data_IF_650154453903
#
_entry.id   IF_650154453903
#
_cell.length_a   1.000
_cell.length_b   1.000
_cell.length_c   1.000
_cell.angle_alpha   90.00
_cell.angle_beta   90.00
_cell.angle_gamma   90.00
#
_symmetry.space_group_name_H-M   'P 1'
#
loop_
_entity.id
_entity.type
_entity.pdbx_description
1 polymer ?
#
# COMPACT_ATOMS: atom_id res chain seq x y z
N UNK A 1 12.77 -4.49 46.65
CA UNK A 1 12.91 -5.19 44.98
C UNK A 1 14.07 -4.18 44.60
N UNK A 2 14.05 -2.57 45.05
CA UNK A 2 15.14 -1.81 44.32
C UNK A 2 16.26 -2.41 44.80
N UNK A 3 16.21 -2.37 45.82
CA UNK A 3 17.91 -2.28 46.45
C UNK A 3 18.46 -3.20 46.20
N UNK A 4 17.92 -4.72 46.16
CA UNK A 4 18.35 -5.84 45.04
C UNK A 4 18.94 -6.27 43.66
N UNK A 5 17.78 -5.55 43.19
CA UNK A 5 17.81 -5.33 41.69
C UNK A 5 18.76 -4.39 41.31
N UNK A 6 19.10 -3.50 42.18
CA UNK A 6 20.36 -2.77 41.96
C UNK A 6 21.83 -3.19 42.25
N UNK A 7 21.43 -4.06 43.57
CA UNK A 7 22.98 -4.97 43.42
C UNK A 7 23.32 -6.06 42.26
N UNK A 8 22.45 -6.49 41.79
CA UNK A 8 22.17 -7.35 40.82
C UNK A 8 22.44 -6.53 39.31
N UNK A 9 22.66 -5.32 39.27
CA UNK A 9 22.55 -4.40 37.78
C UNK A 9 24.19 -4.11 38.31
N UNK A 10 24.43 -3.59 39.00
CA UNK A 10 25.88 -3.21 39.48
C UNK A 10 27.04 -4.19 39.75
N UNK A 11 27.01 -5.46 39.48
CA UNK A 11 27.67 -6.76 39.09
C UNK A 11 27.55 -7.14 37.99
N UNK A 12 26.10 -6.86 37.16
CA UNK A 12 26.29 -7.15 35.88
C UNK A 12 26.99 -6.15 35.05
N UNK A 13 27.30 -4.66 35.16
CA UNK A 13 27.77 -3.76 34.58
C UNK A 13 29.33 -3.70 34.36
N UNK A 14 29.91 -4.41 35.83
CA UNK A 14 31.03 -4.72 36.23
C UNK A 14 31.47 -5.87 34.77
N UNK A 15 30.87 -6.88 35.09
CA UNK A 15 31.46 -7.55 33.96
C UNK A 15 31.04 -7.55 32.58
N UNK A 16 30.38 -6.66 32.05
CA UNK A 16 30.32 -5.83 30.87
C UNK A 16 31.30 -4.75 30.85
N UNK A 17 32.07 -4.24 31.18
CA UNK A 17 32.85 -3.25 31.30
C UNK A 17 32.55 -2.13 31.49
N UNK A 18 31.16 -1.95 31.69
CA UNK A 18 30.38 -0.41 31.41
C UNK A 18 30.60 0.31 32.79
N UNK A 19 30.75 1.41 33.23
CA UNK A 19 30.73 2.42 34.75
C UNK A 19 29.94 1.66 35.65
N UNK A 20 29.99 1.64 36.70
CA UNK A 20 29.28 1.17 37.57
C UNK A 20 28.11 2.12 37.90
N UNK A 21 26.93 2.01 38.19
CA UNK A 21 25.74 2.70 38.28
C UNK A 21 26.64 3.34 39.71
N UNK A 22 26.05 4.18 39.72
CA UNK A 22 26.05 4.62 40.86
C UNK A 22 24.13 4.81 41.79
N UNK A 23 24.27 3.84 42.45
CA UNK A 23 23.34 3.56 43.03
C UNK A 23 22.12 4.26 44.17
N UNK A 24 22.71 4.91 44.80
CA UNK A 24 22.45 5.57 45.83
C UNK A 24 21.43 6.95 45.30
N UNK A 25 20.91 7.63 44.90
CA UNK A 25 19.76 8.73 44.54
C UNK A 25 19.10 8.81 43.72
N UNK A 26 19.32 7.20 42.53
CA UNK A 26 18.64 7.45 41.78
C UNK A 26 16.84 6.91 42.01
N UNK A 27 15.99 7.63 41.09
CA UNK A 27 14.49 7.07 41.08
C UNK A 27 14.50 5.99 40.71
N UNK A 28 13.01 5.23 41.35
CA UNK A 28 13.20 3.92 40.70
C UNK A 28 12.81 3.48 39.11
N UNK A 29 12.18 4.62 38.74
CA UNK A 29 12.06 4.60 36.97
C UNK A 29 13.51 4.78 36.05
N UNK A 30 13.90 5.76 36.70
CA UNK A 30 15.62 5.82 35.73
C UNK A 30 16.35 4.19 36.49
N UNK A 31 16.41 3.73 37.28
CA UNK A 31 17.08 2.21 37.30
C UNK A 31 15.89 1.44 36.34
N UNK A 32 15.01 1.28 36.73
CA UNK A 32 14.30 0.33 35.14
C UNK A 32 14.32 0.20 34.13
N UNK A 33 14.53 1.61 34.01
CA UNK A 33 14.36 2.34 32.45
C UNK A 33 16.06 2.21 31.94
N UNK A 34 17.16 1.41 32.83
CA UNK A 34 18.19 1.33 32.97
C UNK A 34 19.22 0.21 31.49
N UNK A 35 19.61 0.87 30.62
CA UNK A 35 20.37 -0.24 29.36
C UNK A 35 20.35 -1.29 29.96
N UNK A 36 20.99 -1.77 31.19
CA UNK A 36 21.55 -3.16 31.52
C UNK A 36 20.29 -4.06 32.13
N UNK A 37 19.37 -3.56 32.54
CA UNK A 37 18.48 -3.04 33.31
C UNK A 37 17.45 -3.94 32.26
N UNK A 38 17.38 -3.44 31.02
CA UNK A 38 16.16 -3.73 29.96
C UNK A 38 16.97 -4.36 29.76
N UNK A 39 18.25 -4.98 29.57
CA UNK A 39 18.74 -6.10 28.79
C UNK A 39 19.00 -7.04 29.28
N UNK A 40 18.66 -7.41 31.04
CA UNK A 40 18.18 -7.95 31.29
C UNK A 40 16.76 -8.82 31.41
N UNK A 41 15.72 -7.04 31.41
CA UNK A 41 14.43 -7.91 31.37
C UNK A 41 13.96 -7.98 29.80
N UNK A 42 14.65 -7.61 28.83
CA UNK A 42 14.27 -8.04 27.69
C UNK A 42 14.28 -9.68 27.27
N UNK A 43 14.90 -10.25 28.22
CA UNK A 43 15.13 -12.11 28.18
C UNK A 43 14.24 -12.62 29.20
N UNK A 44 13.51 -11.62 30.36
CA UNK A 44 12.62 -12.33 30.91
C UNK A 44 11.14 -11.79 30.89
N UNK A 45 10.92 -10.99 30.29
CA UNK A 45 9.28 -10.03 29.74
C UNK A 45 9.02 -10.77 29.42
N UNK A 46 9.22 -11.55 28.39
CA UNK A 46 8.89 -12.14 26.91
C UNK A 46 7.79 -13.38 27.64
N UNK A 47 8.65 -13.80 28.69
CA UNK A 47 8.42 -15.28 29.11
C UNK A 47 7.18 -15.22 30.58
N UNK A 48 6.65 -13.86 30.89
CA UNK A 48 5.39 -13.27 31.25
C UNK A 48 4.71 -13.20 30.99
N UNK A 49 3.59 -13.86 31.18
CA UNK A 49 2.10 -13.54 30.32
C UNK A 49 1.58 -12.36 31.38
N UNK A 50 1.57 -12.10 32.24
CA UNK A 50 0.54 -11.70 33.65
C UNK A 50 1.04 -10.78 34.65
N UNK A 51 1.64 -9.67 34.53
CA UNK A 51 1.94 -8.77 35.43
C UNK A 51 0.74 -8.16 36.02
N UNK A 52 0.80 -8.19 37.20
CA UNK A 52 -0.12 -7.74 38.54
C UNK A 52 0.49 -7.14 39.22
N UNK A 53 -0.67 -6.11 39.83
CA UNK A 53 -0.30 -5.03 40.92
C UNK A 53 1.23 -4.38 40.20
N UNK A 54 1.00 -3.70 38.99
CA UNK A 54 2.48 -2.84 38.70
C UNK A 54 1.90 -1.35 38.74
N UNK A 55 2.76 -0.81 39.70
CA UNK A 55 3.10 0.95 39.38
C UNK A 55 2.97 1.46 38.12
N UNK A 56 2.91 2.73 37.64
CA UNK A 56 2.44 3.25 36.53
C UNK A 56 4.14 2.88 35.56
N UNK A 57 5.02 3.37 36.27
CA UNK A 57 6.62 3.49 35.59
C UNK A 57 7.22 1.74 35.87
N UNK A 58 6.14 0.78 36.50
CA UNK A 58 6.76 -0.47 35.89
C UNK A 58 5.83 -0.92 34.44
N UNK A 59 4.68 -0.55 34.43
CA UNK A 59 4.24 -0.88 33.14
C UNK A 59 4.86 -0.32 32.08
N UNK A 60 5.58 1.13 31.84
CA UNK A 60 6.27 1.71 30.72
C UNK A 60 7.44 0.99 30.90
N UNK A 61 8.19 0.20 32.21
CA UNK A 61 9.28 -0.55 32.17
C UNK A 61 9.02 -1.78 31.30
N UNK A 62 7.98 -2.62 31.56
CA UNK A 62 7.99 -3.66 30.66
C UNK A 62 7.72 -3.35 28.99
N UNK A 63 7.06 -2.30 28.64
CA UNK A 63 7.22 -2.19 27.21
C UNK A 63 8.58 -2.07 27.10
N UNK A 64 9.18 -1.03 27.73
CA UNK A 64 10.37 -0.63 27.58
C UNK A 64 11.40 -1.91 27.14
N UNK A 65 11.52 -2.67 28.01
CA UNK A 65 11.89 -4.34 27.83
C UNK A 65 11.73 -5.15 26.56
N UNK A 66 10.26 -5.44 26.38
CA UNK A 66 9.97 -5.45 25.21
C UNK A 66 10.59 -4.94 24.19
N UNK A 67 10.73 -3.53 23.96
CA UNK A 67 11.05 -3.09 22.56
C UNK A 67 12.47 -2.97 22.76
N UNK A 68 13.11 -3.26 23.87
CA UNK A 68 14.42 -3.68 23.82
C UNK A 68 15.24 -4.50 23.28
N UNK A 69 14.07 -5.31 23.56
CA UNK A 69 14.60 -7.15 22.49
C UNK A 69 13.93 -7.06 21.09
N UNK A 70 13.70 -6.06 20.72
CA UNK A 70 13.27 -6.30 19.37
C UNK A 70 12.30 -6.50 18.78
N UNK A 71 10.88 -6.33 20.02
CA UNK A 71 9.76 -6.97 19.99
C UNK A 71 8.92 -5.76 19.55
N UNK A 72 8.04 -5.94 18.51
CA UNK A 72 7.04 -4.46 18.47
C UNK A 72 6.12 -4.60 19.22
N UNK A 73 5.66 -3.49 19.71
CA UNK A 73 4.94 -3.54 21.41
C UNK A 73 3.40 -2.16 20.63
N UNK A 74 2.49 -3.17 21.53
CA UNK A 74 1.09 -2.42 21.48
C UNK A 74 0.69 -2.39 22.70
N UNK A 75 -0.03 -0.92 23.00
CA UNK A 75 -0.53 -1.18 24.51
C UNK A 75 -2.08 -0.26 24.56
N UNK A 76 -2.76 -0.84 24.65
CA UNK A 76 -3.95 -0.11 25.45
C UNK A 76 -4.02 -0.16 26.61
N UNK A 77 -5.04 0.78 27.07
CA UNK A 77 -5.01 1.07 28.43
C UNK A 77 -6.48 2.64 28.02
N UNK A 78 -6.69 2.79 29.36
CA UNK A 78 -7.82 4.13 29.61
C UNK A 78 -7.64 4.91 30.76
N UNK A 79 -7.11 4.48 31.61
CA UNK A 79 -6.40 5.41 32.76
C UNK A 79 -4.57 5.96 33.02
N UNK A 80 -5.08 7.27 33.39
CA UNK A 80 -3.98 8.33 33.47
C UNK A 80 -2.71 6.83 33.66
N UNK A 81 -2.81 5.98 34.66
CA UNK A 81 -1.65 4.94 34.60
C UNK A 81 -0.78 4.50 33.81
N UNK A 82 -1.93 4.33 32.74
CA UNK A 82 -1.52 4.01 31.60
C UNK A 82 -0.26 4.83 30.38
N UNK A 83 -0.48 5.95 30.82
CA UNK A 83 -0.20 7.38 29.63
C UNK A 83 1.70 6.72 29.42
N UNK A 84 2.77 6.69 30.07
CA UNK A 84 3.69 6.34 30.29
C UNK A 84 4.28 4.59 29.52
N UNK A 85 3.21 3.81 29.65
CA UNK A 85 3.03 2.64 28.75
C UNK A 85 2.76 2.74 27.32
N UNK A 86 1.87 3.72 27.06
CA UNK A 86 0.90 4.20 26.15
C UNK A 86 1.42 4.91 24.97
N UNK A 87 2.66 5.82 25.85
CA UNK A 87 4.10 6.63 24.70
C UNK A 87 5.02 5.82 24.85
N UNK A 88 5.67 4.84 25.26
CA UNK A 88 6.50 4.31 25.12
C UNK A 88 6.45 3.08 24.15
N UNK A 89 5.16 2.91 24.15
CA UNK A 89 4.80 1.55 22.89
C UNK A 89 5.19 1.80 21.20
N UNK A 90 5.08 0.84 20.33
CA UNK A 90 5.06 1.44 19.00
C UNK A 90 3.99 1.92 18.63
N UNK A 91 2.96 1.64 19.12
CA UNK A 91 1.32 1.90 18.82
C UNK A 91 0.51 1.66 20.33
N UNK A 92 0.19 3.03 20.40
CA UNK A 92 -0.75 3.18 21.77
C UNK A 92 -2.37 3.08 21.45
N UNK A 93 -2.94 2.47 22.17
CA UNK A 93 -4.56 2.81 21.97
C UNK A 93 -5.19 3.47 23.52
N UNK A 94 -5.95 4.79 23.65
CA UNK A 94 -6.82 4.60 24.54
C UNK A 94 -8.04 4.18 23.91
N UNK A 95 -8.77 3.78 25.41
CA UNK A 95 -10.11 3.56 24.73
C UNK A 95 -10.98 4.42 26.08
N UNK A 96 -11.63 5.52 25.61
CA UNK A 96 -13.02 5.84 26.48
C UNK A 96 -13.18 5.17 27.54
N UNK A 97 -13.29 5.52 28.75
CA UNK A 97 -13.77 4.52 29.84
C UNK A 97 -15.40 5.66 30.27
N UNK A 98 -16.71 5.30 30.25
CA UNK A 98 -17.48 5.56 30.53
C UNK A 98 -19.03 4.91 30.66
N UNK A 99 -18.83 4.10 31.72
CA UNK A 99 -19.53 3.08 32.89
C UNK A 99 -21.07 3.07 32.40
N UNK A 100 -21.43 4.28 32.32
CA UNK A 100 -22.77 4.73 31.89
C UNK A 100 -23.87 4.26 31.19
N UNK A 101 -22.76 5.13 29.76
CA UNK A 101 -22.75 4.72 28.50
C UNK A 101 -22.51 3.25 28.06
N UNK A 102 -21.49 2.61 28.43
CA UNK A 102 -21.03 1.13 28.40
C UNK A 102 -22.00 0.37 29.09
N UNK A 103 -22.98 0.71 30.10
CA UNK A 103 -24.09 -0.22 30.39
C UNK A 103 -25.03 0.11 29.86
N UNK A 104 -25.68 0.94 29.06
CA UNK A 104 -26.68 1.36 27.91
C UNK A 104 -26.54 0.92 26.78
N UNK A 105 -25.11 0.74 26.36
CA UNK A 105 -24.62 0.15 24.91
C UNK A 105 -24.72 -1.42 25.17
N UNK A 106 -24.24 -1.88 26.42
CA UNK A 106 -24.16 -3.55 26.69
C UNK A 106 -25.81 -3.58 26.34
N UNK A 107 -26.40 -3.27 27.59
CA UNK A 107 -27.93 -3.78 27.41
C UNK A 107 -28.68 -3.67 25.93
N UNK A 108 -28.32 -2.51 25.31
CA UNK A 108 -29.11 -2.47 24.10
C UNK A 108 -28.41 -3.65 22.90
N UNK A 109 -27.37 -4.03 23.03
CA UNK A 109 -27.13 -4.84 22.25
C UNK A 109 -26.88 -6.35 22.44
N UNK A 110 -27.16 -6.42 23.78
CA UNK A 110 -27.77 -7.90 24.12
C UNK A 110 -28.91 -8.22 24.04
N UNK A 111 -29.98 -6.90 24.01
CA UNK A 111 -31.49 -6.90 23.69
C UNK A 111 -31.83 -7.51 21.86
N UNK A 112 -31.04 -6.70 21.32
CA UNK A 112 -30.79 -7.10 19.84
C UNK A 112 -30.25 -8.05 19.63
N UNK A 113 -29.01 -9.23 20.08
CA UNK A 113 -28.94 -10.07 20.15
C UNK A 113 -29.64 -11.08 20.57
N UNK A 114 -30.56 -10.90 21.40
CA UNK A 114 -31.27 -11.84 22.18
C UNK A 114 -32.98 -12.03 20.80
N UNK A 115 -32.82 -11.00 20.36
CA UNK A 115 -34.50 -10.77 19.25
C UNK A 115 -33.76 -11.50 17.96
N UNK A 116 -32.61 -11.31 17.46
CA UNK A 116 -31.68 -11.88 16.28
C UNK A 116 -31.95 -13.23 16.55
N UNK A 117 -31.59 -14.05 18.09
CA UNK A 117 -31.30 -15.19 18.01
C UNK A 117 -32.96 -15.83 17.82
N UNK A 118 -34.39 -14.94 18.70
CA UNK A 118 -35.95 -15.21 18.31
C UNK A 118 -36.21 -15.30 17.47
N UNK A 119 -35.59 -14.48 16.36
CA UNK A 119 -35.96 -14.41 14.94
C UNK A 119 -35.64 -15.61 14.30
N UNK A 120 -34.58 -15.88 14.52
CA UNK A 120 -34.03 -17.17 14.02
C UNK A 120 -34.37 -18.55 14.27
N UNK A 121 -35.30 -18.78 15.35
CA UNK A 121 -36.02 -19.90 16.37
C UNK A 121 -37.49 -19.78 15.74
N UNK A 122 -38.28 -18.51 14.94
CA UNK A 122 -39.35 -18.12 14.60
C UNK A 122 -39.86 -18.08 13.69
N UNK A 123 -39.10 -18.38 12.61
CA UNK A 123 -39.38 -18.28 10.87
C UNK A 123 -40.98 -19.19 10.40
N UNK A 124 -41.54 -19.24 11.60
CA UNK A 124 -42.40 -20.15 10.62
C UNK A 124 -43.56 -19.75 11.54
N UNK A 125 -44.04 -18.46 12.37
CA UNK A 125 -45.93 -17.95 12.35
C UNK A 125 -45.76 -16.50 12.58
N UNK A 126 -46.57 -16.01 11.36
CA UNK A 126 -46.85 -14.73 10.98
C UNK A 126 -48.03 -14.25 12.08
N UNK A 127 -47.79 -13.31 12.95
CA UNK A 127 -48.27 -12.21 13.10
C UNK A 127 -47.86 -11.75 14.55
N UNK A 128 -47.31 -10.76 14.76
CA UNK A 128 -46.35 -9.88 15.81
C UNK A 128 -45.38 -9.09 15.31
N UNK A 129 -45.62 -8.82 13.79
CA UNK A 129 -44.62 -8.13 13.20
C UNK A 129 -44.26 -6.63 13.16
N UNK A 130 -46.06 -6.18 14.04
CA UNK A 130 -45.68 -4.32 14.02
C UNK A 130 -45.11 -4.19 15.67
N UNK A 131 -45.09 -4.64 16.23
CA UNK A 131 -44.48 -4.32 17.77
C UNK A 131 -43.11 -4.69 17.69
N UNK A 132 -42.90 -6.11 16.72
CA UNK A 132 -41.69 -6.21 17.04
C UNK A 132 -40.57 -5.01 15.96
N UNK A 133 -40.90 -4.72 15.35
CA UNK A 133 -40.49 -3.58 14.86
C UNK A 133 -40.38 -2.36 15.23
N UNK A 134 -41.60 -2.03 16.25
CA UNK A 134 -41.60 -1.13 17.23
C UNK A 134 -40.01 -0.85 18.27
N UNK A 135 -40.13 -2.39 18.91
CA UNK A 135 -38.96 -2.77 19.89
C UNK A 135 -38.01 -2.99 19.38
N UNK A 136 -37.67 -3.33 17.64
CA UNK A 136 -36.23 -2.95 16.79
C UNK A 136 -35.94 -1.46 17.04
N UNK A 137 -36.78 -0.47 16.56
CA UNK A 137 -36.91 1.14 16.21
C UNK A 137 -35.96 1.56 17.73
N UNK A 138 -36.93 1.34 18.72
CA UNK A 138 -36.31 1.94 19.95
C UNK A 138 -35.27 1.23 20.66
N UNK A 139 -34.76 0.33 20.26
CA UNK A 139 -33.90 -0.31 20.58
C UNK A 139 -32.75 0.13 19.80
N UNK A 140 -32.49 0.41 18.50
CA UNK A 140 -31.60 1.25 17.93
C UNK A 140 -31.58 2.46 18.14
N UNK A 141 -32.68 3.35 18.41
CA UNK A 141 -32.41 4.74 18.92
C UNK A 141 -31.86 4.86 20.04
N UNK A 142 -31.83 3.95 21.47
CA UNK A 142 -31.52 4.21 22.35
C UNK A 142 -29.96 3.72 22.22
N UNK A 143 -29.11 2.96 21.20
CA UNK A 143 -27.74 2.75 20.60
C UNK A 143 -27.66 4.01 19.94
N UNK A 144 -28.16 4.89 19.47
CA UNK A 144 -27.58 6.53 18.61
C UNK A 144 -28.01 7.76 19.83
N UNK A 145 -28.15 7.37 20.68
CA UNK A 145 -28.53 7.88 21.82
C UNK A 145 -27.02 7.80 22.55
N UNK A 146 -27.11 6.91 23.04
CA UNK A 146 -25.85 6.30 23.66
C UNK A 146 -24.72 6.43 22.82
N UNK A 147 -24.20 6.49 21.68
CA UNK A 147 -23.59 7.19 20.66
C UNK A 147 -23.36 8.57 20.54
N UNK A 148 -24.38 9.17 20.87
CA UNK A 148 -24.07 10.70 21.19
C UNK A 148 -23.53 11.33 22.44
N UNK A 149 -24.27 10.24 23.25
CA UNK A 149 -23.53 10.60 24.65
C UNK A 149 -21.93 10.44 24.84
N UNK A 150 -21.38 9.04 24.14
CA UNK A 150 -19.77 8.75 24.32
C UNK A 150 -19.37 9.88 23.02
N UNK A 151 -19.86 10.55 21.80
CA UNK A 151 -19.23 11.50 21.30
C UNK A 151 -18.88 13.21 21.99
N UNK A 152 -19.87 13.03 23.33
CA UNK A 152 -19.95 14.33 24.15
C UNK A 152 -18.68 13.92 25.29
N UNK A 153 -18.50 12.95 25.45
CA UNK A 153 -17.73 11.94 26.83
C UNK A 153 -16.00 13.01 25.89
N UNK A 154 -15.43 14.12 27.56
CA UNK A 154 -14.28 14.50 27.47
C UNK A 154 -13.37 13.26 27.46
N UNK A 155 -12.06 13.85 26.71
CA UNK A 155 -10.69 12.91 26.32
C UNK A 155 -9.88 13.32 27.56
N UNK A 156 -9.78 12.15 28.14
CA UNK A 156 -9.12 11.94 29.11
C UNK A 156 -7.37 11.67 29.04
N UNK A 157 -6.47 12.05 29.69
CA UNK A 157 -4.76 12.37 29.82
C UNK A 157 -4.27 10.86 29.12
N UNK A 158 -4.97 9.53 28.97
CA UNK A 158 -4.04 8.66 27.86
C UNK A 158 -4.39 9.11 26.90
N UNK A 159 -5.88 9.64 27.00
CA UNK A 159 -6.58 9.82 25.06
C UNK A 159 -5.46 10.84 24.67
N UNK A 160 -5.19 12.14 25.51
CA UNK A 160 -3.91 12.88 24.87
C UNK A 160 -2.40 12.14 25.09
N UNK A 161 -2.12 11.08 25.73
CA UNK A 161 -0.50 10.54 25.14
C UNK A 161 -0.81 9.21 23.94
N UNK A 162 -1.96 9.26 23.68
CA UNK A 162 -2.03 7.75 23.05
C UNK A 162 -2.18 8.34 21.15
N UNK A 163 -1.40 7.79 20.59
CA UNK A 163 -1.45 8.08 19.22
C UNK A 163 -2.96 7.77 18.33
N UNK A 164 -3.86 6.73 18.96
CA UNK A 164 -4.85 6.23 18.99
C UNK A 164 -6.33 6.35 19.61
N UNK A 165 -7.09 6.98 19.38
CA UNK A 165 -8.49 6.91 20.78
C UNK A 165 -9.63 5.98 20.35
N UNK A 166 -10.35 4.92 21.16
CA UNK A 166 -11.07 4.72 20.50
C UNK A 166 -12.31 5.24 20.98
N UNK A 167 -13.27 5.59 20.44
CA UNK A 167 -14.70 6.29 20.74
C UNK A 167 -15.37 5.03 21.07
N UNK A 168 -15.09 3.94 20.52
CA UNK A 168 -16.04 2.86 20.59
C UNK A 168 -15.70 1.86 22.22
N UNK A 169 -16.63 1.60 23.15
CA UNK A 169 -15.84 0.92 24.36
C UNK A 169 -15.82 -0.94 24.34
N UNK A 170 -14.83 -1.05 23.00
CA UNK A 170 -14.53 -2.15 22.56
C UNK A 170 -13.10 -2.64 22.74
N UNK A 171 -12.40 -3.88 22.86
CA UNK A 171 -11.36 -4.18 22.33
C UNK A 171 -11.26 -4.30 20.69
N UNK A 172 -12.35 -4.41 20.11
CA UNK A 172 -12.24 -4.43 18.55
C UNK A 172 -11.30 -3.76 17.80
N UNK A 173 -11.39 -2.67 18.59
CA UNK A 173 -10.01 -1.34 18.08
C UNK A 173 -9.02 -1.73 17.66
N UNK A 174 -8.30 -2.79 17.92
CA UNK A 174 -6.68 -3.30 18.36
C UNK A 174 -7.12 -4.58 17.33
N UNK A 175 -7.68 -4.83 16.88
CA UNK A 175 -8.25 -5.45 15.29
C UNK A 175 -8.70 -4.77 14.17
N UNK A 176 -9.13 -4.10 14.38
CA UNK A 176 -9.42 -2.92 13.40
C UNK A 176 -7.99 -1.82 13.02
N UNK A 177 -7.25 -1.27 13.84
CA UNK A 177 -6.12 -1.00 13.82
C UNK A 177 -5.11 -1.75 13.33
N UNK A 178 -4.34 -3.18 13.55
CA UNK A 178 -3.88 -4.57 13.12
C UNK A 178 -3.95 -4.45 11.78
N UNK A 179 -5.68 -4.77 11.62
CA UNK A 179 -6.20 -4.85 9.91
C UNK A 179 -5.53 -3.80 8.90
N UNK A 180 -5.90 -2.22 9.57
CA UNK A 180 -5.44 -1.51 8.76
C UNK A 180 -4.05 -1.17 8.38
N UNK A 181 -3.29 -1.37 9.85
CA UNK A 181 -1.88 -1.20 9.63
C UNK A 181 -1.36 -1.90 8.46
N UNK A 182 -1.68 -3.33 8.71
CA UNK A 182 -1.55 -4.57 7.46
C UNK A 182 -1.87 -4.26 5.90
N UNK A 183 -3.13 -3.18 5.78
CA UNK A 183 -3.73 -3.11 4.44
C UNK A 183 -2.46 -1.71 4.33
N UNK A 184 -2.19 -0.98 4.51
CA UNK A 184 -1.37 0.45 4.57
C UNK A 184 -0.26 -0.13 4.22
N UNK A 185 0.53 -1.21 5.33
CA UNK A 185 1.60 -1.57 5.37
C UNK A 185 1.95 -2.36 3.56
N UNK A 186 0.60 -3.32 2.97
CA UNK A 186 0.83 -4.03 1.42
C UNK A 186 0.85 -2.67 0.85
N UNK A 187 0.14 -2.01 0.87
CA UNK A 187 -0.39 -0.83 -0.26
C UNK A 187 0.86 -0.15 -0.43
N UNK A 188 1.54 0.31 0.93
CA UNK A 188 2.89 1.52 0.68
C UNK A 188 3.72 0.57 -0.24
N UNK A 189 4.02 -0.73 0.11
CA UNK A 189 5.10 -1.46 -0.52
C UNK A 189 5.00 -1.59 -1.88
N UNK A 190 3.02 -1.61 -2.57
CA UNK A 190 3.25 -1.83 -3.93
C UNK A 190 3.49 -0.28 -4.89
N UNK A 191 2.50 1.12 -3.35
CA UNK A 191 3.56 2.08 -4.20
C UNK A 191 5.08 2.22 -4.38
N UNK A 192 5.73 1.90 -4.06
CA UNK A 192 7.30 1.98 -3.90
C UNK A 192 7.75 1.16 -5.11
N UNK A 193 7.08 0.05 -5.33
CA UNK A 193 7.24 -1.16 -6.35
C UNK A 193 6.99 -0.52 -7.72
N UNK A 194 6.05 0.35 -7.72
CA UNK A 194 5.61 0.84 -8.93
C UNK A 194 6.51 1.96 -9.37
N UNK A 195 6.86 3.10 -7.81
CA UNK A 195 7.30 4.26 -8.51
C UNK A 195 8.87 3.71 -8.75
N UNK A 196 9.32 2.99 -8.49
CA UNK A 196 10.63 2.05 -8.77
C UNK A 196 10.70 1.85 -10.09
N UNK A 197 10.20 1.15 -10.38
CA UNK A 197 9.59 0.92 -11.97
C UNK A 197 9.40 2.03 -12.99
N UNK A 198 8.42 2.80 -12.55
CA UNK A 198 8.25 3.61 -13.53
C UNK A 198 9.19 4.84 -13.38
N UNK A 199 10.04 5.29 -12.84
CA UNK A 199 11.23 6.17 -12.44
C UNK A 199 12.39 5.49 -13.23
N UNK A 200 12.65 4.32 -13.55
CA UNK A 200 13.25 3.35 -14.34
C UNK A 200 13.28 3.34 -15.72
N UNK A 201 12.01 3.14 -16.22
CA UNK A 201 11.47 2.18 -17.39
C UNK A 201 11.14 4.22 -18.08
N UNK A 202 10.87 5.41 -17.31
CA UNK A 202 11.15 6.73 -18.06
C UNK A 202 12.29 7.64 -18.02
N UNK A 203 13.24 7.00 -17.24
CA UNK A 203 14.94 7.39 -17.25
C UNK A 203 15.55 6.73 -18.66
N UNK A 204 15.29 5.33 -18.70
CA UNK A 204 15.19 4.75 -20.22
C UNK A 204 14.90 5.05 -21.37
N UNK A 205 13.65 5.55 -21.16
CA UNK A 205 12.75 6.30 -22.46
C UNK A 205 13.43 7.48 -23.04
N UNK A 206 13.35 8.76 -21.82
CA UNK A 206 14.01 9.70 -22.09
C UNK A 206 15.34 9.96 -22.35
N UNK A 207 16.25 8.57 -21.81
CA UNK A 207 17.36 8.71 -22.41
C UNK A 207 17.58 8.38 -24.00
N UNK A 208 16.68 7.11 -24.44
CA UNK A 208 16.79 7.05 -25.38
C UNK A 208 16.00 7.72 -26.60
N UNK A 209 15.36 8.40 -26.70
CA UNK A 209 14.67 9.93 -27.42
C UNK A 209 15.57 10.76 -27.24
N UNK A 210 16.15 11.05 -26.40
CA UNK A 210 17.42 12.19 -26.61
C UNK A 210 18.56 11.88 -27.04
N UNK A 211 18.95 10.44 -27.27
CA UNK A 211 19.79 10.07 -27.95
C UNK A 211 19.48 10.26 -29.30
N UNK A 212 18.12 10.14 -29.71
CA UNK A 212 17.76 10.27 -31.67
C UNK A 212 16.91 11.64 -31.52
N UNK A 213 16.93 12.18 -31.02
CA UNK A 213 16.77 13.96 -31.30
C UNK A 213 15.36 14.14 -30.85
N UNK A 214 14.77 13.30 -30.22
CA UNK A 214 13.16 13.05 -30.22
C UNK A 214 12.72 13.57 -28.84
N UNK A 215 11.77 14.21 -28.47
CA UNK A 215 11.18 14.91 -27.26
C UNK A 215 9.85 13.82 -27.09
N UNK A 216 9.10 14.26 -25.68
CA UNK A 216 8.12 14.02 -25.36
C UNK A 216 6.77 15.59 -25.29
N UNK A 217 5.70 15.26 -25.36
CA UNK A 217 4.71 16.39 -25.66
C UNK A 217 4.42 16.69 -23.89
N UNK A 218 3.97 18.02 -23.88
CA UNK A 218 3.99 18.17 -22.93
C UNK A 218 2.67 18.27 -22.38
N UNK A 219 1.80 17.95 -23.43
CA UNK A 219 0.14 17.51 -22.94
C UNK A 219 0.06 15.79 -23.00
N UNK A 220 1.02 15.31 -23.65
CA UNK A 220 1.38 13.77 -23.25
C UNK A 220 1.61 13.45 -21.51
N UNK A 221 2.95 14.50 -21.26
CA UNK A 221 3.00 14.19 -19.55
C UNK A 221 2.01 14.43 -18.88
N UNK A 222 1.07 15.26 -19.04
CA UNK A 222 0.10 16.07 -18.42
C UNK A 222 -0.76 15.41 -18.11
N UNK A 223 -1.66 14.32 -19.33
CA UNK A 223 -2.28 13.30 -19.62
C UNK A 223 -1.62 12.20 -18.66
N UNK A 224 -0.88 12.16 -19.34
CA UNK A 224 -0.22 10.53 -18.63
C UNK A 224 0.07 10.90 -16.56
N UNK A 225 0.79 12.14 -16.50
CA UNK A 225 0.33 12.41 -15.05
C UNK A 225 -0.63 12.42 -14.25
N UNK A 226 -1.73 13.04 -14.93
CA UNK A 226 -3.22 13.40 -13.85
C UNK A 226 -3.78 11.62 -14.12
N UNK A 227 -3.46 10.94 -15.01
CA UNK A 227 -4.01 9.23 -15.02
C UNK A 227 -3.39 8.70 -13.93
N UNK A 228 -2.19 8.83 -13.80
CA UNK A 228 -1.03 8.30 -12.81
C UNK A 228 -1.33 8.88 -11.74
N UNK A 229 -1.67 10.01 -11.43
CA UNK A 229 -1.98 10.72 -9.88
C UNK A 229 -3.80 10.15 -9.13
N UNK A 230 -4.56 9.49 -10.29
CA UNK A 230 -5.79 9.27 -10.22
C UNK A 230 -5.87 7.86 -9.74
N UNK A 231 -4.76 6.88 -10.38
CA UNK A 231 -4.44 5.88 -10.06
C UNK A 231 -3.89 5.39 -8.95
N UNK A 232 -2.94 6.36 -8.36
CA UNK A 232 -2.31 6.42 -7.41
C UNK A 232 -3.46 6.41 -6.12
N UNK A 233 -4.26 7.67 -6.33
CA UNK A 233 -5.56 7.78 -4.81
C UNK A 233 -6.38 6.50 -4.77
N UNK A 234 -6.67 5.90 -6.21
CA UNK A 234 -7.26 4.60 -6.23
C UNK A 234 -6.69 3.75 -5.53
N UNK A 235 -5.33 3.11 -5.98
CA UNK A 235 -4.47 2.17 -5.16
C UNK A 235 -4.92 2.75 -3.57
N UNK A 236 -4.92 3.79 -3.02
CA UNK A 236 -4.82 4.12 -1.79
C UNK A 236 -5.95 3.91 -0.61
N UNK A 237 -7.29 3.31 -1.66
CA UNK A 237 -8.44 3.47 -1.23
C UNK A 237 -8.71 1.66 -1.16
N UNK A 238 -7.84 0.89 -1.09
CA UNK A 238 -7.83 -0.43 -0.85
C UNK A 238 -8.53 -0.90 0.42
N UNK A 239 -9.43 -1.68 0.60
CA UNK A 239 -10.33 -1.75 2.03
C UNK A 239 -9.30 -3.02 2.51
N UNK A 240 -9.72 -3.23 4.01
CA UNK A 240 -8.32 -4.52 4.55
C UNK A 240 -9.58 -5.56 4.00
N UNK A 241 -8.99 -6.67 4.46
CA UNK A 241 -10.21 -8.36 5.13
C UNK A 241 -10.64 -7.94 6.22
N UNK A 242 -11.69 -8.64 6.28
CA UNK A 242 -12.20 -9.06 7.49
C UNK A 242 -11.71 -9.99 9.13
N UNK A 243 -10.79 -10.92 7.92
CA UNK A 243 -10.28 -11.56 8.91
C UNK A 243 -8.81 -11.47 9.07
N UNK A 244 -7.99 -11.86 10.39
CA UNK A 244 -6.48 -11.74 10.27
C UNK A 244 -5.90 -12.90 9.75
N UNK A 245 -4.94 -13.03 8.81
CA UNK A 245 -4.36 -14.28 8.69
C UNK A 245 -3.01 -14.09 9.29
N UNK A 246 -2.45 -15.32 9.41
CA UNK A 246 -1.47 -15.77 10.03
C UNK A 246 -0.23 -15.37 9.70
N UNK A 247 0.23 -14.97 8.07
CA UNK A 247 1.33 -14.34 7.36
C UNK A 247 1.44 -12.92 8.09
N UNK A 248 2.55 -12.68 7.81
CA UNK A 248 3.04 -10.97 7.92
C UNK A 248 3.34 -10.21 7.11
N UNK A 249 2.71 -9.39 6.08
CA UNK A 249 3.51 -8.35 5.46
C UNK A 249 4.87 -8.38 5.36
N UNK A 250 5.43 -8.07 4.50
CA UNK A 250 7.16 -7.94 4.47
C UNK A 250 7.18 -6.82 5.31
N UNK A 251 8.62 -6.79 5.69
CA UNK A 251 8.68 -5.33 6.32
C UNK A 251 10.01 -4.36 5.64
N UNK A 252 10.31 -4.64 4.31
CA UNK A 252 11.66 -4.14 4.02
C UNK A 252 10.61 -4.08 2.04
N UNK A 253 11.25 -2.62 1.28
CA UNK A 253 11.09 -2.76 0.22
C UNK A 253 12.15 -3.16 -1.01
N UNK A 254 13.25 -3.38 0.06
CA UNK A 254 14.52 -3.78 -0.71
C UNK A 254 14.90 -5.35 -0.28
N UNK A 255 13.79 -6.10 -0.02
CA UNK A 255 14.08 -7.64 0.19
C UNK A 255 14.43 -8.07 -1.27
N UNK A 256 15.26 -8.89 -1.43
CA UNK A 256 15.61 -10.03 -2.84
C UNK A 256 14.50 -9.80 -3.80
N UNK A 257 13.31 -10.24 -3.06
CA UNK A 257 12.02 -11.10 -3.90
C UNK A 257 11.41 -9.82 -4.48
N UNK A 258 11.11 -8.19 -3.46
CA UNK A 258 11.12 -6.92 -4.79
C UNK A 258 12.21 -5.94 -5.16
N UNK A 259 13.48 -6.80 -5.12
CA UNK A 259 14.64 -6.17 -5.92
C UNK A 259 14.48 -6.99 -7.44
N UNK A 260 14.15 -8.78 -7.20
CA UNK A 260 14.20 -9.55 -8.31
C UNK A 260 12.93 -8.93 -9.48
N UNK A 261 11.86 -8.88 -8.94
CA UNK A 261 10.38 -8.68 -9.14
C UNK A 261 10.85 -7.01 -9.89
N UNK A 262 11.37 -6.27 -9.45
CA UNK A 262 11.26 -4.58 -10.16
C UNK A 262 12.23 -5.09 -11.32
N UNK A 263 13.62 -6.52 -10.91
CA UNK A 263 14.72 -5.88 -12.05
C UNK A 263 13.37 -6.63 -13.40
N UNK A 264 13.32 -7.52 -13.43
CA UNK A 264 12.80 -8.51 -14.39
C UNK A 264 11.26 -7.83 -14.85
N UNK A 265 10.39 -6.61 -14.07
CA UNK A 265 9.29 -6.08 -14.64
C UNK A 265 9.90 -4.75 -15.73
N UNK A 266 11.00 -3.95 -14.78
CA UNK A 266 11.76 -3.47 -15.97
C UNK A 266 12.56 -3.95 -17.19
N UNK A 267 13.17 -4.97 -17.14
CA UNK A 267 13.57 -5.73 -18.59
C UNK A 267 12.43 -6.66 -19.44
N UNK A 268 11.16 -6.79 -18.70
CA UNK A 268 10.30 -6.56 -19.82
C UNK A 268 9.85 -5.51 -20.50
N UNK A 269 9.44 -4.59 -19.80
CA UNK A 269 9.16 -2.98 -20.37
C UNK A 269 9.78 -2.68 -20.95
N UNK A 270 11.48 -2.91 -20.49
CA UNK A 270 12.64 -1.60 -21.37
C UNK A 270 12.67 -2.76 -22.83
N UNK A 271 12.82 -3.75 -22.37
CA UNK A 271 12.60 -4.85 -23.95
C UNK A 271 12.06 -4.39 -24.65
N UNK A 272 10.46 -4.04 -24.75
CA UNK A 272 9.40 -4.25 -25.80
C UNK A 272 9.30 -2.22 -26.05
N UNK A 273 9.75 -1.65 -25.01
CA UNK A 273 10.32 -0.20 -25.47
C UNK A 273 11.17 -0.40 -26.37
N UNK A 274 12.40 -1.08 -26.48
CA UNK A 274 13.55 -1.26 -27.13
C UNK A 274 13.19 -1.74 -28.67
N UNK A 275 12.24 -3.17 -28.39
CA UNK A 275 11.82 -3.51 -29.49
C UNK A 275 10.88 -2.70 -30.79
N UNK A 276 10.38 -1.62 -29.98
CA UNK A 276 9.28 -0.40 -30.66
C UNK A 276 10.36 0.74 -30.93
N UNK A 277 11.26 1.19 -30.72
CA UNK A 277 12.22 2.12 -31.02
C UNK A 277 12.74 1.41 -32.08
N UNK A 278 13.38 0.09 -32.02
CA UNK A 278 14.11 -0.40 -33.29
C UNK A 278 12.99 -0.55 -34.63
N UNK A 279 11.84 -0.98 -34.24
CA UNK A 279 10.52 -0.76 -35.07
C UNK A 279 10.34 0.44 -36.05
N UNK A 280 10.26 1.41 -35.29
CA UNK A 280 10.29 2.88 -35.59
C UNK A 280 10.67 3.40 -36.46
N UNK A 281 12.24 3.23 -36.01
CA UNK A 281 13.67 4.21 -36.68
C UNK A 281 13.42 4.16 -37.75
N UNK A 282 13.00 3.61 -38.97
CA UNK A 282 12.49 3.36 -40.23
C UNK A 282 11.92 4.03 -40.83
N UNK A 283 10.71 4.89 -39.98
CA UNK A 283 10.22 6.02 -40.23
C UNK A 283 10.53 7.16 -39.72
N UNK A 284 11.60 7.74 -38.89
CA UNK A 284 12.19 8.40 -38.73
C UNK A 284 13.07 9.22 -39.71
N UNK A 285 12.00 10.38 -40.22
CA UNK A 285 13.32 11.30 -40.96
C UNK A 285 14.29 11.69 -40.48
N UNK A 286 15.91 11.37 -40.80
CA UNK A 286 16.98 11.98 -40.71
C UNK A 286 17.23 13.42 -40.32
N UNK A 287 16.46 14.21 -41.43
CA UNK A 287 16.60 15.76 -41.52
C UNK A 287 15.44 16.41 -40.90
N UNK A 288 14.34 15.90 -40.15
CA UNK A 288 13.79 16.44 -39.27
C UNK A 288 14.15 17.65 -38.67
N UNK A 289 13.75 18.71 -38.85
CA UNK A 289 14.55 19.79 -37.89
C UNK A 289 13.64 19.76 -36.53
N UNK A 290 13.00 19.32 -36.04
CA UNK A 290 12.03 18.65 -35.07
C UNK A 290 13.34 18.10 -34.15
N UNK A 291 13.95 16.96 -34.71
CA UNK A 291 14.87 16.25 -34.21
C UNK A 291 16.16 17.38 -33.53
N UNK A 292 16.45 18.57 -33.73
CA UNK A 292 17.55 19.01 -33.10
C UNK A 292 17.30 19.34 -31.47
N UNK A 293 18.52 19.62 -30.64
CA UNK A 293 18.20 19.68 -29.57
C UNK A 293 17.65 21.00 -29.28
N UNK A 294 17.31 21.64 -29.76
CA UNK A 294 17.00 23.37 -29.25
C UNK A 294 15.67 23.09 -30.56
N UNK A 295 15.07 21.90 -31.00
CA UNK A 295 13.88 22.11 -32.22
C UNK A 295 12.26 22.48 -31.25
N UNK A 296 11.55 22.39 -31.89
CA UNK A 296 9.62 22.75 -31.38
C UNK A 296 9.44 21.02 -31.43
N UNK A 297 8.79 20.71 -30.30
CA UNK A 297 7.87 19.46 -30.15
C UNK A 297 7.26 19.19 -31.75
N UNK A 298 7.57 18.06 -32.19
CA UNK A 298 6.30 17.54 -33.81
C UNK A 298 6.09 16.39 -33.06
N UNK A 299 5.26 15.63 -33.15
CA UNK A 299 5.15 14.11 -32.78
C UNK A 299 5.19 13.65 -34.03
N UNK A 300 6.29 12.19 -33.74
CA UNK A 300 6.41 11.32 -35.19
C UNK A 300 6.46 9.91 -34.77
N UNK A 301 6.62 9.14 -35.32
CA UNK A 301 6.42 7.74 -35.17
C UNK A 301 7.38 7.26 -34.09
N UNK A 302 8.36 7.29 -34.01
CA UNK A 302 8.76 6.92 -32.58
C UNK A 302 8.59 7.58 -31.28
N UNK A 303 8.11 8.60 -30.79
CA UNK A 303 7.62 9.23 -29.75
C UNK A 303 6.21 8.17 -30.04
N UNK A 304 5.00 8.47 -30.76
CA UNK A 304 4.17 7.83 -30.62
C UNK A 304 3.93 6.57 -30.10
N UNK A 305 5.05 5.61 -30.94
CA UNK A 305 5.03 4.43 -30.27
C UNK A 305 5.55 4.30 -29.07
N UNK A 306 6.85 4.60 -28.48
CA UNK A 306 7.69 4.40 -27.10
C UNK A 306 6.41 5.51 -25.84
N UNK A 307 5.61 6.50 -26.52
CA UNK A 307 5.06 6.96 -25.58
C UNK A 307 3.79 6.03 -25.40
N UNK A 308 3.01 5.82 -26.50
CA UNK A 308 1.94 4.52 -26.13
C UNK A 308 2.52 3.33 -25.10
N UNK A 309 3.53 2.95 -25.33
CA UNK A 309 4.26 1.52 -24.52
C UNK A 309 4.65 1.89 -23.33
N UNK A 310 5.15 3.45 -23.05
CA UNK A 310 5.24 3.91 -21.79
C UNK A 310 4.00 4.08 -20.96
N UNK A 311 3.39 4.53 -21.82
CA UNK A 311 1.75 4.24 -20.73
C UNK A 311 1.10 3.05 -20.80
N UNK A 312 1.44 2.16 -21.30
CA UNK A 312 1.03 0.62 -20.76
C UNK A 312 2.17 -0.36 -20.08
N UNK A 313 3.48 0.53 -20.05
CA UNK A 313 4.02 -0.32 -18.59
C UNK A 313 3.54 0.35 -17.28
N UNK A 314 3.47 1.73 -17.91
CA UNK A 314 2.87 2.57 -16.43
C UNK A 314 1.78 2.18 -16.02
N UNK A 315 0.94 1.83 -16.91
CA UNK A 315 -0.67 1.39 -16.72
C UNK A 315 -0.58 -0.58 -16.09
N UNK A 316 0.70 -1.36 -16.63
CA UNK A 316 1.02 -2.26 -15.68
C UNK A 316 1.77 -2.48 -14.67
N UNK A 317 2.17 -1.42 -14.27
CA UNK A 317 2.83 -1.26 -12.94
C UNK A 317 1.85 -1.38 -11.90
N UNK A 318 0.57 -0.48 -12.13
CA UNK A 318 -0.15 -1.10 -11.36
C UNK A 318 -1.18 -2.00 -11.15
N UNK A 319 -1.71 -2.48 -12.43
CA UNK A 319 -2.47 -3.79 -12.61
C UNK A 319 -1.76 -5.21 -12.21
N UNK A 320 -0.21 -5.03 -12.21
CA UNK A 320 0.38 -6.02 -12.21
C UNK A 320 0.63 -5.94 -10.53
N UNK A 321 1.16 -4.67 -9.71
CA UNK A 321 1.78 -4.85 -8.33
C UNK A 321 0.93 -5.19 -7.23
N UNK A 322 -0.71 -4.68 -7.71
CA UNK A 322 -1.72 -4.86 -6.76
C UNK A 322 -1.29 -5.98 -6.18
N UNK A 323 -1.67 -6.05 -4.76
CA UNK A 323 -1.62 -7.00 -4.36
C UNK A 323 -3.04 -7.63 -3.33
N UNK A 324 -3.96 -8.63 -3.55
CA UNK A 324 -5.14 -8.77 -2.78
C UNK A 324 -4.84 -9.55 -1.87
N UNK A 325 -5.83 -10.59 -1.62
CA UNK A 325 -5.52 -11.45 -0.22
C UNK A 325 -4.37 -11.73 0.54
N UNK A 326 -3.71 -12.05 1.27
CA UNK A 326 -4.82 -12.15 2.94
C UNK A 326 -4.22 -10.99 3.40
N UNK A 327 -4.40 -9.55 2.71
CA UNK A 327 -3.95 -8.79 3.49
C UNK A 327 -4.85 -7.31 3.17
N UNK A 328 -5.84 -7.76 1.96
CA UNK A 328 -6.63 -6.37 1.07
C UNK A 328 -7.67 -7.20 0.18
N UNK A 329 -8.13 -6.39 -0.28
CA UNK A 329 -9.66 -6.67 -1.10
C UNK A 329 -8.54 -7.55 -2.31
N UNK A 330 -9.35 -7.94 -3.22
CA UNK A 330 -8.77 -8.12 -4.58
C UNK A 330 -9.08 -6.81 -5.34
N UNK A 331 -8.20 -6.91 -6.49
CA UNK A 331 -8.24 -6.04 -7.21
C UNK A 331 -9.38 -5.50 -8.41
N UNK A 332 -10.64 -6.93 -8.21
CA UNK A 332 -11.74 -6.22 -8.89
C UNK A 332 -12.95 -6.18 -7.79
N UNK A 333 -12.83 -6.31 -6.52
CA UNK A 333 -13.39 -5.57 -5.52
C UNK A 333 -13.34 -4.45 -5.51
N UNK A 334 -11.99 -3.55 -5.49
CA UNK A 334 -11.42 -2.11 -5.80
C UNK A 334 -12.39 -1.27 -6.81
N UNK A 335 -13.78 -1.48 -7.22
CA UNK A 335 -14.40 -1.49 -8.56
C UNK A 335 -14.06 0.37 -9.45
N UNK A 336 -13.22 1.44 -8.09
CA UNK A 336 -12.27 2.22 -8.77
C UNK A 336 -11.46 1.78 -9.30
N UNK A 337 -10.20 1.12 -8.87
CA UNK A 337 -8.96 0.96 -9.64
C UNK A 337 -9.49 0.13 -11.42
N UNK A 338 -10.33 -0.81 -10.75
CA UNK A 338 -10.53 -1.81 -11.86
C UNK A 338 -11.33 -1.18 -13.03
N UNK A 339 -12.08 -0.46 -12.95
CA UNK A 339 -12.91 0.10 -14.17
C UNK A 339 -11.97 1.33 -14.33
N UNK A 340 -11.25 2.03 -13.94
CA UNK A 340 -10.08 2.92 -14.23
C UNK A 340 -9.09 2.49 -15.25
N UNK A 341 -8.62 0.75 -14.54
CA UNK A 341 -7.79 -0.04 -15.66
C UNK A 341 -8.50 -0.31 -16.78
N UNK A 342 -9.15 -0.69 -16.72
CA UNK A 342 -9.98 -0.89 -18.06
C UNK A 342 -10.29 -0.34 -18.80
N UNK A 343 -10.54 1.23 -18.79
CA UNK A 343 -10.53 2.10 -19.48
C UNK A 343 -9.02 2.76 -19.96
N UNK A 344 -8.37 2.33 -19.02
CA UNK A 344 -6.76 3.10 -19.42
C UNK A 344 -6.35 1.46 -20.87
N UNK A 345 -6.68 0.66 -20.69
CA UNK A 345 -6.70 -0.46 -21.36
C UNK A 345 -7.18 -0.24 -22.53
N UNK A 346 -8.44 0.32 -22.94
CA UNK A 346 -9.85 -0.02 -23.75
C UNK A 346 -9.07 1.66 -24.71
N UNK A 347 -8.65 2.91 -24.33
CA UNK A 347 -8.09 3.93 -24.36
C UNK A 347 -6.65 3.64 -25.38
N UNK A 348 -6.16 3.06 -24.04
CA UNK A 348 -4.58 2.90 -25.69
C UNK A 348 -4.77 1.34 -26.53
N UNK A 349 -6.11 0.87 -26.70
CA UNK A 349 -6.12 -0.03 -27.62
C UNK A 349 -6.61 0.61 -28.60
N UNK A 350 -7.60 1.75 -28.45
CA UNK A 350 -7.86 2.83 -29.32
C UNK A 350 -7.31 3.28 -30.21
N UNK A 351 -6.31 4.30 -29.32
CA UNK A 351 -5.07 5.12 -30.28
C UNK A 351 -4.20 4.14 -30.98
N UNK A 352 -3.67 2.78 -29.92
CA UNK A 352 -2.79 1.98 -31.07
C UNK A 352 -3.42 1.38 -32.12
N UNK A 353 -4.61 1.41 -32.29
CA UNK A 353 -5.67 0.83 -33.35
C UNK A 353 -5.96 1.70 -34.38
N UNK A 354 -6.01 2.93 -34.01
CA UNK A 354 -6.49 3.63 -34.25
C UNK A 354 -8.02 4.32 -34.75
N UNK A 355 -8.76 3.65 -33.63
CA UNK A 355 -10.72 3.41 -34.14
C UNK A 355 -10.78 4.61 -34.17
N UNK A 356 -10.53 5.66 -33.17
CA UNK A 356 -11.03 7.22 -32.96
C UNK A 356 -9.62 8.12 -33.35
N UNK A 357 -9.50 8.95 -34.39
CA UNK A 357 -8.26 9.42 -34.42
C UNK A 357 -8.39 10.97 -33.75
N UNK A 358 -9.86 11.70 -33.63
CA UNK A 358 -9.78 12.50 -32.51
C UNK A 358 -8.97 12.51 -31.14
N UNK A 359 -9.28 11.23 -30.47
CA UNK A 359 -8.37 10.80 -29.61
C UNK A 359 -6.70 10.90 -29.48
N UNK A 360 -6.26 10.21 -30.86
CA UNK A 360 -4.83 10.35 -31.26
C UNK A 360 -4.50 11.69 -31.28
N UNK A 361 -5.23 12.34 -31.72
CA UNK A 361 -4.65 14.18 -31.74
C UNK A 361 -4.87 14.93 -30.42
N UNK A 362 -5.46 13.97 -29.64
CA UNK A 362 -5.70 14.90 -27.58
C UNK A 362 -4.21 14.62 -27.20
N UNK A 363 -3.47 12.87 -27.67
CA UNK A 363 -2.93 12.42 -27.24
C UNK A 363 -1.33 12.58 -27.82
N UNK A 364 -1.28 13.64 -28.77
CA UNK A 364 -0.53 14.41 -29.84
C UNK A 364 0.23 12.75 -30.36
N UNK A 365 -0.79 11.92 -30.79
CA UNK A 365 0.05 10.65 -31.09
C UNK A 365 0.11 10.79 -32.78
N UNK A 366 0.77 10.66 -33.82
CA UNK A 366 1.02 10.73 -35.33
C UNK A 366 0.26 9.10 -35.98
N UNK A 367 -0.12 9.53 -36.80
CA UNK A 367 -0.79 8.31 -37.51
C UNK A 367 0.37 7.14 -37.78
N UNK A 368 0.51 6.24 -37.65
CA UNK A 368 1.40 4.91 -37.33
C UNK A 368 0.97 4.49 -39.34
N UNK A 369 2.16 4.62 -40.00
CA UNK A 369 2.47 4.19 -41.47
C UNK A 369 2.24 2.88 -41.52
N UNK A 370 1.98 2.44 -42.87
CA UNK A 370 1.85 1.72 -43.35
C UNK A 370 3.34 0.97 -43.70
N UNK A 371 3.76 0.09 -44.06
CA UNK A 371 5.36 -0.92 -44.02
C UNK A 371 6.17 0.08 -45.07
N UNK A 372 5.32 -0.07 -46.18
CA UNK A 372 5.64 0.39 -47.35
C UNK A 372 6.05 2.00 -47.71
N UNK A 373 5.66 2.85 -46.33
CA UNK A 373 6.00 4.12 -46.07
C UNK A 373 7.44 4.42 -45.33
N UNK A 374 8.09 3.30 -45.22
CA UNK A 374 9.16 3.68 -44.96
C UNK A 374 10.60 4.32 -45.41
N UNK A 375 10.73 5.22 -44.46
CA UNK A 375 11.77 6.31 -45.08
C UNK A 375 13.56 5.77 -45.13
N UNK A 376 14.04 4.87 -44.19
CA UNK A 376 15.41 4.09 -43.95
C UNK A 376 14.88 2.67 -44.62
N UNK A 377 16.18 2.34 -44.69
CA UNK A 377 16.03 0.60 -45.14
C UNK A 377 16.58 0.04 -43.86
N UNK A 378 16.14 -1.07 -42.95
CA UNK A 378 16.51 -1.73 -41.28
C UNK A 378 17.78 -2.03 -41.32
N UNK A 379 18.13 -1.42 -40.19
CA UNK A 379 19.76 -1.45 -40.09
C UNK A 379 19.81 -2.84 -38.93
N UNK A 380 20.28 -3.37 -39.50
CA UNK A 380 21.01 -4.85 -39.19
C UNK A 380 19.26 -5.87 -39.04
N UNK A 381 19.63 -7.17 -38.48
CA UNK A 381 18.92 -8.67 -38.64
C UNK A 381 17.55 -8.39 -37.50
N UNK A 382 17.79 -7.52 -36.72
CA UNK A 382 16.44 -7.45 -35.62
C UNK A 382 15.57 -6.43 -36.04
N UNK A 383 16.28 -5.40 -37.05
CA UNK A 383 15.17 -4.12 -37.40
C UNK A 383 14.49 -5.20 -38.67
N UNK A 384 15.23 -5.83 -39.76
CA UNK A 384 14.75 -6.46 -40.50
C UNK A 384 13.41 -7.63 -40.44
N UNK A 385 13.92 -8.35 -39.24
CA UNK A 385 13.19 -8.94 -38.95
C UNK A 385 11.45 -8.88 -38.08
N UNK A 386 11.32 -8.03 -37.27
CA UNK A 386 10.99 -6.74 -36.82
C UNK A 386 9.66 -5.76 -37.72
N UNK A 387 10.47 -5.74 -38.93
CA UNK A 387 9.71 -4.74 -40.35
C UNK A 387 9.22 -6.44 -40.89
N UNK A 388 9.65 -7.31 -41.18
CA UNK A 388 8.60 -8.30 -41.88
C UNK A 388 7.67 -8.60 -41.24
N UNK A 389 7.96 -9.27 -39.89
CA UNK A 389 6.51 -9.00 -38.93
C UNK A 389 5.26 -8.03 -38.91
N UNK A 390 5.65 -6.87 -38.77
CA UNK A 390 4.84 -5.38 -39.62
C UNK A 390 4.33 -5.54 -40.46
N UNK A 391 4.80 -5.89 -41.81
CA UNK A 391 4.10 -5.97 -42.98
C UNK A 391 2.86 -7.35 -43.04
N UNK A 392 3.76 -8.31 -42.76
CA UNK A 392 2.82 -9.44 -42.24
C UNK A 392 1.33 -8.93 -41.85
N UNK A 393 1.26 -8.56 -40.85
CA UNK A 393 0.03 -8.13 -39.55
C UNK A 393 -0.47 -6.28 -39.51
N UNK A 394 0.48 -5.82 -40.35
CA UNK A 394 0.21 -4.22 -40.31
C UNK A 394 0.85 -3.61 -39.15
N UNK A 395 1.79 -2.45 -38.98
CA UNK A 395 2.32 -1.69 -37.92
C UNK A 395 1.45 -1.32 -36.96
N UNK A 396 0.34 -0.48 -37.02
CA UNK A 396 -0.91 -0.27 -36.24
C UNK A 396 -0.55 -1.26 -34.64
N UNK A 397 -1.24 -2.63 -35.82
CA UNK A 397 -1.36 -4.14 -35.22
C UNK A 397 -0.34 -4.93 -34.58
N UNK A 398 1.57 -4.58 -35.19
CA UNK A 398 2.19 -4.90 -34.35
C UNK A 398 2.61 -4.12 -33.21
N UNK A 399 2.10 -3.12 -33.09
CA UNK A 399 2.50 -1.81 -31.97
C UNK A 399 1.72 -2.60 -31.05
N UNK A 400 0.22 -2.19 -31.63
CA UNK A 400 -0.75 -3.34 -30.25
C UNK A 400 -0.35 -4.67 -29.66
N UNK A 401 0.00 -5.65 -30.86
CA UNK A 401 0.57 -6.58 -29.93
C UNK A 401 1.73 -6.87 -28.86
N UNK A 402 2.53 -5.95 -29.38
CA UNK A 402 3.90 -5.53 -28.54
C UNK A 402 3.41 -5.73 -27.20
N UNK A 403 2.10 -3.88 -26.97
CA UNK A 403 1.89 -3.88 -25.64
C UNK A 403 1.05 -4.99 -24.80
N UNK A 404 0.59 -5.81 -26.08
CA UNK A 404 -0.31 -7.06 -25.26
C UNK A 404 1.01 -7.77 -24.24
N UNK A 405 2.14 -8.08 -25.39
CA UNK A 405 3.08 -9.29 -25.42
C UNK A 405 3.57 -8.39 -23.92
N UNK A 406 3.58 -7.13 -23.48
CA UNK A 406 4.44 -6.40 -22.45
C UNK A 406 3.68 -6.47 -21.11
N UNK A 407 2.54 -6.65 -21.24
CA UNK A 407 1.33 -6.52 -20.23
C UNK A 407 1.36 -8.01 -19.91
N UNK A 408 1.18 -9.18 -20.57
CA UNK A 408 1.53 -10.65 -19.99
C UNK A 408 2.93 -11.23 -19.69
N UNK A 409 3.78 -10.43 -20.31
CA UNK A 409 5.40 -10.92 -19.48
C UNK A 409 5.29 -10.35 -18.33
N UNK A 410 4.61 -9.31 -18.25
CA UNK A 410 4.73 -8.47 -16.93
C UNK A 410 4.15 -8.81 -15.24
N UNK A 411 3.13 -9.22 -16.17
CA UNK A 411 2.23 -10.40 -15.10
C UNK A 411 2.45 -12.20 -15.12
N UNK A 412 3.59 -12.72 -15.89
CA UNK A 412 3.97 -13.54 -15.70
C UNK A 412 5.70 -13.62 -14.86
N UNK A 413 6.24 -12.45 -14.97
CA UNK A 413 7.59 -11.78 -14.47
C UNK A 413 7.20 -12.17 -12.91
N UNK A 414 5.91 -10.98 -12.39
CA UNK A 414 5.56 -10.82 -10.96
C UNK A 414 4.83 -12.15 -10.88
N UNK A 415 4.22 -12.96 -11.27
CA UNK A 415 3.33 -14.44 -10.75
C UNK A 415 4.83 -15.34 -10.27
N UNK A 416 6.35 -15.38 -11.58
CA UNK A 416 6.97 -16.31 -11.07
C UNK A 416 7.36 -15.50 -9.58
N UNK A 417 7.92 -14.48 -9.17
CA UNK A 417 8.71 -13.45 -8.62
C UNK A 417 7.85 -13.93 -6.84
N UNK A 418 6.09 -14.17 -6.88
CA UNK A 418 5.29 -14.51 -6.05
C UNK A 418 5.77 -15.89 -5.74
N UNK A 419 5.59 -16.76 -6.87
CA UNK A 419 5.14 -18.22 -6.53
C UNK A 419 6.80 -18.67 -5.91
N UNK A 420 7.94 -18.48 -6.37
CA UNK A 420 9.27 -19.10 -5.96
C UNK A 420 10.20 -18.31 -5.59
N UNK A 421 9.62 -17.49 -5.14
CA UNK A 421 10.71 -16.32 -4.01
C UNK A 421 9.96 -16.08 -2.93
#
# INVERSE_FOLDING_TARGET
FSSSLAKSLSASSLSQGQQPINLNNEDEKSLLLHPTALSFFSQLVPLISVFARHAPHQKEAVVAALNHGGYRTLMVGDGTNDVGALKRAHVGISIISAPEVEAKQRNASDALSQMKKKNKKRAKAGKKVKQQRQLFEQTLQQLREAQEELDQVDLGDASVAAPFTSRAVSIKCVKDVIQQGRCTLVTMLQIYKILGINCLVNAMVLSNLFLHGVKQGDQQLTILGMVVAALFFFVTRAEPLPDLSKTRPPSSVLCAQALISIALQFGVHLISIALATEAALVFVDPYDPSLVPDGPFNPNVLNSCTFMLTCVSTINTFAVNYRGPPFMQELHQNKLMYRSLQVCYAVLAICALEVFPPLNDLMQLTTLPNVEERIVEPDGPLSAVLIHIAEVIGFPFFIFWLMVVDTVLAFVAERFTRRYL
#
